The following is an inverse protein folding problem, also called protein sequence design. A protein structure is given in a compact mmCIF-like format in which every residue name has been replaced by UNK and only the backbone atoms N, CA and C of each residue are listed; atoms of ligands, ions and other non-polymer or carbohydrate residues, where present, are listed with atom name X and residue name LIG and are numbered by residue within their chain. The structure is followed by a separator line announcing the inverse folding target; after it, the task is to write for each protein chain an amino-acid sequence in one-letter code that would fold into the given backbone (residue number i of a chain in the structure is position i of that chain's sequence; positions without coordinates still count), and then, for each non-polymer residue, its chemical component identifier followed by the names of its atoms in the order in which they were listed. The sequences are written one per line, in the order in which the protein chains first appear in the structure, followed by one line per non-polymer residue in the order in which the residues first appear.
data_IF_545248539893
#
_entry.id   IF_545248539893
#
_cell.length_a   1.000
_cell.length_b   1.000
_cell.length_c   1.000
_cell.angle_alpha   90.00
_cell.angle_beta   90.00
_cell.angle_gamma   90.00
#
_symmetry.space_group_name_H-M   'P 1'
#
loop_
_entity.id
_entity.type
_entity.pdbx_description
1 polymer ?
#
# COMPACT_ATOMS: atom_id res chain seq x y z
N UNK A 1 21.60 -10.53 -2.39
CA UNK A 1 21.69 -9.93 -3.59
C UNK A 1 20.07 -9.61 -4.45
N UNK A 2 19.22 -9.17 -3.04
CA UNK A 2 17.71 -8.03 -3.48
C UNK A 2 18.95 -6.63 -3.11
N UNK A 3 19.47 -6.50 -1.96
CA UNK A 3 19.79 -5.29 -1.90
C UNK A 3 20.46 -4.57 -2.65
N UNK A 4 21.25 -5.10 -4.11
CA UNK A 4 22.07 -4.08 -4.47
C UNK A 4 20.88 -3.71 -6.12
N UNK A 5 19.61 -3.37 -5.67
CA UNK A 5 19.22 -3.15 -7.13
C UNK A 5 18.54 -1.60 -6.63
N UNK A 6 17.85 -1.74 -5.57
CA UNK A 6 17.31 -0.30 -5.22
C UNK A 6 18.36 0.92 -4.95
N UNK A 7 19.53 0.18 -4.04
CA UNK A 7 20.52 1.18 -3.82
C UNK A 7 21.41 1.46 -4.89
N UNK A 8 21.56 0.96 -6.00
CA UNK A 8 22.07 1.25 -7.44
C UNK A 8 21.34 2.60 -8.37
N UNK A 9 20.50 2.96 -7.92
CA UNK A 9 19.77 3.11 -9.09
C UNK A 9 18.54 4.38 -8.50
N UNK A 10 18.15 4.25 -6.89
CA UNK A 10 17.55 5.09 -6.43
C UNK A 10 18.54 6.30 -5.35
N UNK A 11 17.94 7.55 -5.06
CA UNK A 11 18.83 8.09 -3.96
C UNK A 11 18.74 7.53 -2.55
N UNK A 12 19.48 6.72 -1.77
CA UNK A 12 18.95 5.97 -0.69
C UNK A 12 18.09 6.82 0.36
N UNK A 13 17.82 8.27 0.05
CA UNK A 13 17.56 9.27 0.89
C UNK A 13 15.94 9.42 0.70
N UNK A 14 15.72 9.16 -0.63
CA UNK A 14 14.18 9.58 -1.22
C UNK A 14 13.36 8.78 -0.35
N UNK A 15 12.97 7.63 -0.33
CA UNK A 15 11.94 6.89 0.56
C UNK A 15 11.60 7.73 1.96
N UNK A 16 13.01 7.78 2.39
CA UNK A 16 12.47 8.62 3.91
C UNK A 16 11.88 9.96 3.77
N UNK A 17 12.48 10.51 2.72
CA UNK A 17 12.15 11.94 2.70
C UNK A 17 10.44 12.22 2.27
N UNK A 18 10.00 10.89 1.41
CA UNK A 18 8.59 11.25 0.45
C UNK A 18 7.57 10.40 1.88
N UNK A 19 8.26 9.10 2.71
CA UNK A 19 7.13 9.41 3.87
C UNK A 19 7.09 9.93 4.68
N UNK A 20 8.08 11.09 4.96
CA UNK A 20 7.72 11.95 6.19
C UNK A 20 6.90 12.38 5.76
N UNK A 21 7.12 13.52 4.08
CA UNK A 21 6.12 14.23 3.60
C UNK A 21 4.64 13.70 3.74
N UNK A 22 4.14 12.36 3.39
CA UNK A 22 3.58 11.75 3.63
C UNK A 22 2.59 11.78 4.84
N UNK A 23 3.88 11.51 5.83
CA UNK A 23 2.95 11.80 7.41
C UNK A 23 2.64 12.87 7.93
N UNK A 24 3.27 14.01 7.24
CA UNK A 24 3.17 15.20 7.54
C UNK A 24 1.56 15.76 6.83
N UNK A 25 1.06 14.62 5.96
CA UNK A 25 0.11 14.64 5.21
C UNK A 25 -1.28 14.04 6.00
N UNK A 26 -0.84 12.65 7.03
CA UNK A 26 -1.42 12.13 7.62
C UNK A 26 -1.90 12.95 9.02
N UNK A 27 -1.06 13.64 9.45
CA UNK A 27 -1.24 14.01 10.67
C UNK A 27 -2.28 15.34 10.51
N UNK A 28 -1.45 15.85 9.05
CA UNK A 28 -2.86 17.42 8.73
C UNK A 28 -4.29 16.71 8.27
N UNK A 29 -4.60 15.76 7.97
CA UNK A 29 -5.08 15.46 7.51
C UNK A 29 -6.00 13.89 8.62
N UNK A 30 -5.49 13.99 10.04
CA UNK A 30 -5.88 13.44 10.85
C UNK A 30 -7.39 13.20 10.85
N UNK A 31 -8.20 14.00 11.12
CA UNK A 31 -9.89 14.29 11.50
C UNK A 31 -10.64 13.76 10.40
N UNK A 32 -9.88 13.66 8.83
CA UNK A 32 -10.87 12.68 8.37
C UNK A 32 -10.73 11.38 8.15
N UNK A 33 -10.07 10.69 8.97
CA UNK A 33 -9.78 9.22 9.70
C UNK A 33 -10.64 9.09 10.32
N UNK A 34 -11.35 7.77 10.67
CA UNK A 34 -11.48 7.31 11.85
C UNK A 34 -10.81 5.74 12.34
N UNK A 35 -9.65 5.63 11.96
CA UNK A 35 -8.53 4.55 12.48
C UNK A 35 -7.19 4.75 11.78
N UNK A 36 -6.33 4.14 12.15
CA UNK A 36 -5.10 4.41 11.59
C UNK A 36 -4.43 2.85 11.53
N UNK A 37 -3.57 3.09 10.55
CA UNK A 37 -2.30 1.35 10.78
C UNK A 37 -1.08 1.99 10.34
N UNK A 38 0.16 1.55 11.16
CA UNK A 38 1.17 1.69 11.19
C UNK A 38 2.15 1.51 10.58
N UNK A 39 2.95 1.23 9.38
CA UNK A 39 3.48 0.12 8.52
C UNK A 39 4.75 0.70 8.39
N UNK A 40 5.95 -0.58 8.55
CA UNK A 40 7.23 0.09 8.71
C UNK A 40 7.49 0.27 7.19
N UNK A 41 8.45 1.17 6.76
CA UNK A 41 9.13 1.51 5.62
C UNK A 41 9.70 0.77 5.22
N UNK A 42 10.39 -0.54 6.01
CA UNK A 42 11.39 -1.53 5.68
C UNK A 42 10.31 -2.87 5.26
N UNK A 43 9.17 -2.50 5.18
CA UNK A 43 8.27 -3.30 4.91
C UNK A 43 7.52 -2.62 3.35
N UNK A 44 7.37 -1.44 3.64
CA UNK A 44 6.92 -0.81 2.46
C UNK A 44 7.90 -1.21 0.86
N UNK A 45 9.41 -1.13 1.31
CA UNK A 45 10.42 -0.78 0.64
C UNK A 45 10.48 -2.45 0.38
N UNK A 46 10.31 -3.83 0.85
CA UNK A 46 10.05 -4.93 0.36
C UNK A 46 9.39 -5.14 -0.79
N UNK A 47 7.83 -4.42 -0.22
CA UNK A 47 6.51 -4.31 -1.52
C UNK A 47 6.75 -3.68 -2.45
N UNK A 48 7.67 -2.48 -2.85
CA UNK A 48 8.32 -1.93 -4.04
C UNK A 48 9.31 -2.74 -4.55
N UNK A 49 10.07 -3.61 -3.87
CA UNK A 49 11.02 -4.61 -4.18
C UNK A 49 10.40 -5.49 -5.14
N UNK A 50 9.11 -5.86 -4.80
CA UNK A 50 8.44 -7.22 -5.43
C UNK A 50 7.41 -6.64 -6.47
N UNK A 51 7.20 -5.33 -6.41
CA UNK A 51 5.88 -4.68 -6.96
C UNK A 51 6.77 -4.12 -8.85
N UNK A 52 7.79 -3.72 -7.91
CA UNK A 52 8.89 -3.30 -9.44
C UNK A 52 9.39 -4.27 -10.57
N UNK A 53 9.67 -5.73 -9.91
CA UNK A 53 10.16 -6.76 -10.10
C UNK A 53 9.03 -7.29 -11.08
N UNK A 54 7.59 -7.22 -10.91
CA UNK A 54 6.18 -7.78 -11.35
C UNK A 54 5.47 -6.99 -12.44
N UNK A 55 5.85 -5.44 -12.47
CA UNK A 55 6.04 -4.84 -13.19
C UNK A 55 5.99 -5.22 -14.98
N UNK A 56 4.50 -5.22 -15.92
CA UNK A 56 3.29 -4.31 -15.57
C UNK A 56 2.25 -4.94 -14.66
N UNK A 57 2.28 -6.10 -14.58
CA UNK A 57 1.41 -7.48 -13.65
C UNK A 57 1.29 -6.23 -12.16
N UNK A 58 -0.11 -6.74 -11.52
CA UNK A 58 -0.77 -6.25 -10.18
C UNK A 58 -0.20 -7.70 -9.47
N UNK A 59 0.28 -6.87 -8.17
CA UNK A 59 0.92 -8.20 -7.17
C UNK A 59 -0.34 -8.34 -6.20
N UNK A 60 -0.18 -9.37 -5.36
CA UNK A 60 -1.29 -9.17 -4.09
C UNK A 60 -0.31 -9.66 -2.94
N UNK A 61 -0.23 -8.73 -1.62
CA UNK A 61 0.49 -9.14 -0.90
C UNK A 61 -0.46 -9.12 0.95
N UNK A 62 -0.55 -10.01 1.55
CA UNK A 62 -1.06 -10.48 2.48
C UNK A 62 -0.17 -10.10 3.43
N UNK A 63 -0.51 -9.38 4.79
CA UNK A 63 0.18 -8.51 5.28
C UNK A 63 -0.44 -9.19 6.96
N UNK A 64 0.55 -8.69 7.99
CA UNK A 64 0.33 -9.75 9.45
C UNK A 64 1.09 -8.51 10.71
N UNK A 65 -0.11 -8.55 11.46
CA UNK A 65 0.81 -7.96 13.01
C UNK A 65 0.89 -8.75 13.92
N UNK A 66 2.18 -8.85 14.55
CA UNK A 66 3.31 -9.46 15.49
C UNK A 66 2.07 -8.80 16.90
N UNK A 67 2.81 -9.54 18.40
CA UNK A 67 2.57 -8.38 19.14
C UNK A 67 3.34 -7.30 19.68
N UNK A 68 3.35 -6.26 18.31
CA UNK A 68 3.75 -5.32 18.61
C UNK A 68 3.47 -3.86 18.62
N UNK A 69 2.79 -3.76 19.54
CA UNK A 69 1.83 -2.54 20.05
C UNK A 69 2.66 -1.22 19.43
N UNK A 70 1.32 -0.57 18.83
CA UNK A 70 2.03 0.94 18.26
C UNK A 70 2.35 1.82 19.73
N UNK A 71 3.03 2.44 19.77
CA UNK A 71 3.44 3.46 20.72
C UNK A 71 2.12 4.22 21.15
N UNK A 72 1.62 4.71 22.37
CA UNK A 72 0.48 5.40 22.43
C UNK A 72 0.62 6.99 22.46
N UNK A 73 1.84 7.28 22.40
CA UNK A 73 1.92 8.63 22.12
C UNK A 73 2.25 8.88 20.97
N UNK A 74 2.72 8.28 19.76
CA UNK A 74 2.82 8.27 18.38
C UNK A 74 1.03 7.89 17.88
N UNK A 75 0.51 6.97 18.33
CA UNK A 75 -1.14 6.73 18.38
C UNK A 75 -1.97 7.57 18.26
N UNK A 76 -1.64 8.56 19.50
CA UNK A 76 -2.48 9.85 19.88
C UNK A 76 -2.32 10.60 18.51
N UNK A 77 -0.96 11.28 18.30
CA UNK A 77 -0.91 11.96 17.41
C UNK A 77 -0.99 11.97 16.54
N UNK A 78 -1.51 10.84 15.71
CA UNK A 78 -1.93 10.73 14.33
C UNK A 78 -3.83 10.49 14.25
N UNK A 79 -4.24 10.18 15.49
CA UNK A 79 -5.50 10.32 16.09
C UNK A 79 -6.58 11.42 15.93
N UNK A 80 -7.77 11.56 15.10
CA UNK A 80 -8.29 12.20 14.75
C UNK A 80 -9.51 11.67 15.59
N UNK A 81 -10.60 13.05 16.13
CA UNK A 81 -11.68 13.17 17.24
C UNK A 81 -12.62 12.10 17.02
N UNK A 82 -13.05 12.01 15.61
CA UNK A 82 -13.87 10.40 15.49
C UNK A 82 -13.16 9.08 15.86
N UNK A 83 -12.07 8.98 16.11
CA UNK A 83 -11.52 7.38 16.43
C UNK A 83 -12.58 6.80 16.87
N UNK A 84 -12.38 5.23 15.77
CA UNK A 84 -13.18 4.12 16.50
C UNK A 84 -11.77 3.30 16.99
N UNK A 85 -12.36 2.79 18.15
CA UNK A 85 -11.42 1.33 18.95
C UNK A 85 -12.22 0.08 18.26
N UNK A 86 -11.35 -0.81 17.68
CA UNK A 86 -11.66 -2.31 17.70
C UNK A 86 -12.55 -1.86 16.48
N UNK A 87 -12.19 -1.29 15.40
CA UNK A 87 -12.98 -0.97 13.90
C UNK A 87 -12.20 -2.40 13.09
N UNK A 88 -11.12 -2.93 13.18
CA UNK A 88 -10.51 -3.68 12.55
C UNK A 88 -9.51 -4.66 13.01
N UNK A 89 -9.51 -6.33 12.45
CA UNK A 89 -8.23 -6.66 13.15
C UNK A 89 -6.79 -6.30 13.09
N UNK A 90 -6.31 -6.76 14.00
CA UNK A 90 -4.85 -5.87 14.34
C UNK A 90 -4.63 -4.22 14.52
N UNK A 91 -5.60 -3.84 14.92
CA UNK A 91 -5.88 -2.61 14.90
C UNK A 91 -5.42 -2.21 16.27
N UNK A 92 -4.18 -0.86 16.77
CA UNK A 92 -3.53 -0.77 17.66
C UNK A 92 -2.13 -1.61 17.45
N UNK A 93 -2.10 -2.19 16.34
CA UNK A 93 -0.72 -3.14 16.58
C UNK A 93 -0.41 -2.55 14.93
N UNK A 94 0.82 -2.40 14.86
CA UNK A 94 2.18 -2.36 14.23
C UNK A 94 2.33 -3.22 13.01
N UNK A 95 1.87 -3.15 11.72
CA UNK A 95 2.31 -4.30 10.58
C UNK A 95 3.82 -4.87 10.73
N UNK A 96 3.93 -6.05 10.91
CA UNK A 96 5.26 -6.65 11.01
C UNK A 96 5.89 -7.80 9.68
N UNK A 97 5.21 -8.44 8.85
CA UNK A 97 5.63 -8.67 7.67
C UNK A 97 4.57 -8.61 6.56
N UNK A 98 4.85 -9.08 5.45
CA UNK A 98 4.57 -8.84 4.46
C UNK A 98 4.66 -10.33 3.84
N UNK A 99 4.24 -10.96 2.80
CA UNK A 99 4.02 -11.94 2.04
C UNK A 99 3.46 -11.83 0.27
N UNK A 100 4.37 -11.70 -0.24
CA UNK A 100 3.76 -11.79 -2.04
C UNK A 100 2.95 -13.39 -1.83
N UNK A 101 1.59 -12.68 -2.02
CA UNK A 101 0.87 -13.92 -2.24
C UNK A 101 0.71 -14.37 -4.03
N UNK A 102 -0.03 -13.50 -4.76
CA UNK A 102 -0.35 -13.64 -6.16
C UNK A 102 0.21 -12.72 -7.02
N UNK A 103 0.10 -12.82 -8.47
CA UNK A 103 0.84 -11.58 -9.45
C UNK A 103 -0.16 -11.89 -10.41
N UNK A 104 -0.89 -11.43 -11.17
CA UNK A 104 -1.99 -11.09 -12.20
C UNK A 104 -1.99 -9.88 -12.46
N UNK A 105 -3.55 -10.00 -13.25
CA UNK A 105 -4.27 -8.77 -14.34
C UNK A 105 -5.11 -8.32 -12.88
N UNK A 106 -5.97 -7.11 -13.12
CA UNK A 106 -7.09 -6.55 -12.01
C UNK A 106 -8.19 -7.64 -11.88
N UNK A 107 -7.95 -8.31 -12.52
CA UNK A 107 -9.40 -9.69 -12.35
C UNK A 107 -8.84 -10.99 -11.92
N UNK A 108 -7.41 -11.37 -12.07
CA UNK A 108 -7.22 -12.44 -11.25
C UNK A 108 -6.45 -12.41 -10.50
N UNK A 109 -5.47 -10.90 -9.88
CA UNK A 109 -4.83 -10.94 -8.99
C UNK A 109 -5.41 -11.13 -7.37
N UNK A 110 -6.65 -11.06 -7.57
CA UNK A 110 -7.66 -11.38 -6.31
C UNK A 110 -8.02 -12.87 -5.87
N UNK A 111 -7.79 -13.47 -7.21
CA UNK A 111 -7.95 -15.16 -7.66
C UNK A 111 -6.43 -15.59 -6.61
N UNK A 112 -7.11 -16.90 -5.54
CA UNK A 112 -5.87 -17.56 -5.06
C UNK A 112 -5.67 -19.07 -5.60
N UNK A 113 -4.12 -19.15 -6.01
CA UNK A 113 -4.35 -20.30 -6.56
C UNK A 113 -4.48 -20.93 -6.47
N UNK A 114 -4.52 -22.56 -6.92
CA UNK A 114 -5.76 -23.67 -6.49
C UNK A 114 -4.77 -24.93 -5.72
N UNK A 115 -3.53 -24.29 -6.47
CA UNK A 115 -2.43 -25.56 -5.17
C UNK A 115 -2.44 -24.97 -4.19
N UNK A 116 -2.59 -23.89 -3.54
CA UNK A 116 -2.72 -23.09 -2.14
C UNK A 116 -3.84 -23.69 -1.69
N UNK A 117 -5.29 -24.16 -2.30
CA UNK A 117 -6.54 -24.45 -1.58
C UNK A 117 -6.38 -25.96 -1.74
N UNK A 118 -5.33 -27.33 -2.18
CA UNK A 118 -5.77 -28.49 -2.55
C UNK A 118 -4.95 -28.94 -1.74
N UNK A 119 -3.71 -28.64 -1.60
CA UNK A 119 -2.29 -29.46 -0.74
C UNK A 119 -2.50 -29.63 0.78
N UNK A 120 -3.27 -28.51 1.24
CA UNK A 120 -2.65 -28.20 2.95
C UNK A 120 -4.27 -28.17 3.74
N UNK A 121 -5.41 -27.56 2.84
CA UNK A 121 -6.57 -27.58 3.95
C UNK A 121 -7.96 -28.16 3.78
N UNK A 122 -8.53 -28.80 4.32
CA UNK A 122 -9.51 -29.29 4.72
C UNK A 122 -10.94 -28.65 4.46
N UNK A 123 -11.71 -28.86 4.01
CA UNK A 123 -13.47 -28.33 3.52
C UNK A 123 -14.27 -27.36 3.89
N UNK A 124 -13.61 -26.39 4.49
CA UNK A 124 -14.03 -24.84 5.14
C UNK A 124 -13.04 -23.78 3.68
N UNK A 125 -13.73 -23.87 3.04
CA UNK A 125 -13.81 -22.74 2.00
C UNK A 125 -14.31 -21.28 2.22
N UNK A 126 -13.56 -20.28 2.09
CA UNK A 126 -13.98 -18.59 2.09
C UNK A 126 -12.60 -17.92 1.46
N UNK A 127 -13.33 -16.89 -0.06
CA UNK A 127 -12.49 -16.06 -0.26
C UNK A 127 -11.49 -14.87 0.79
N UNK A 128 -10.04 -15.18 0.62
CA UNK A 128 -8.91 -14.11 1.31
C UNK A 128 -9.13 -14.65 3.04
N UNK A 129 -9.99 -15.40 3.40
CA UNK A 129 -10.26 -14.66 4.91
C UNK A 129 -9.37 -15.87 6.06
N UNK A 130 -8.80 -15.17 6.47
CA UNK A 130 -7.93 -15.90 8.02
C UNK A 130 -6.83 -16.12 8.23
N UNK A 131 -5.61 -15.98 6.98
CA UNK A 131 -4.42 -16.06 6.89
C UNK A 131 -3.25 -14.91 7.04
N UNK A 132 -3.60 -13.65 6.73
CA UNK A 132 -3.44 -12.41 6.98
C UNK A 132 -4.56 -11.38 7.51
N UNK A 133 -3.65 -10.53 8.51
CA UNK A 133 -4.85 -9.69 8.94
C UNK A 133 -5.33 -8.52 8.19
N UNK A 134 -4.12 -8.13 7.02
CA UNK A 134 -4.53 -6.99 6.73
C UNK A 134 -4.14 -7.57 4.95
N UNK A 135 -4.60 -6.59 3.62
CA UNK A 135 -3.99 -6.60 2.39
C UNK A 135 -3.74 -5.49 1.37
N UNK A 136 -2.78 -5.95 0.87
CA UNK A 136 -2.52 -4.15 -0.17
C UNK A 136 -2.33 -5.47 -1.53
N UNK A 137 -2.80 -4.36 -2.39
CA UNK A 137 -2.32 -4.86 -3.98
C UNK A 137 -1.74 -3.83 -4.57
N UNK A 138 -1.41 -3.93 -5.52
CA UNK A 138 -0.54 -2.79 -6.50
C UNK A 138 -2.00 -2.38 -7.65
N UNK A 139 -1.49 -0.82 -8.42
CA UNK A 139 -2.41 -0.65 -9.23
C UNK A 139 -1.33 -0.16 -10.13
N UNK A 140 -0.72 -0.91 -10.89
CA UNK A 140 -0.07 -0.52 -12.05
C UNK A 140 -0.31 0.71 -13.14
N UNK A 141 0.25 1.36 -12.95
CA UNK A 141 -0.60 3.08 -14.30
C UNK A 141 -1.97 3.10 -13.73
N UNK A 142 -2.51 2.65 -12.78
CA UNK A 142 -3.45 3.27 -12.37
C UNK A 142 -3.11 4.07 -10.89
N UNK A 143 -4.11 5.28 -10.74
CA UNK A 143 -4.12 5.42 -9.04
C UNK A 143 -4.84 4.67 -7.81
N UNK A 144 -4.36 5.12 -6.76
CA UNK A 144 -4.72 4.38 -6.01
C UNK A 144 -5.98 4.60 -5.11
N UNK A 145 -7.03 4.24 -6.02
CA UNK A 145 -8.36 4.24 -5.87
C UNK A 145 -9.68 2.85 -6.06
N UNK A 146 -10.20 2.71 -4.64
CA UNK A 146 -10.85 1.55 -5.21
C UNK A 146 -11.41 0.93 -6.37
N UNK A 147 -11.69 0.09 -6.69
CA UNK A 147 -12.43 -0.18 -7.72
C UNK A 147 -13.67 -1.01 -6.95
N UNK A 148 -14.79 -1.37 -7.47
CA UNK A 148 -16.04 -2.15 -6.98
C UNK A 148 -15.36 -3.21 -6.93
N UNK A 149 -14.36 -4.43 -7.54
CA UNK A 149 -13.96 -5.39 -7.38
C UNK A 149 -12.97 -5.73 -6.04
N UNK A 150 -12.65 -4.43 -5.79
CA UNK A 150 -11.28 -3.91 -4.65
C UNK A 150 -12.55 -4.16 -3.60
N UNK A 151 -13.74 -3.29 -3.79
CA UNK A 151 -14.84 -2.97 -2.99
C UNK A 151 -14.89 -4.74 -2.32
N UNK A 152 -15.59 -5.07 -3.09
CA UNK A 152 -16.36 -6.73 -2.88
C UNK A 152 -15.21 -7.53 -2.32
N UNK A 153 -13.66 -7.37 -3.09
CA UNK A 153 -12.82 -8.86 -2.20
C UNK A 153 -12.77 -8.17 -0.58
N UNK A 154 -12.45 -6.91 -0.42
CA UNK A 154 -12.75 -6.25 0.72
C UNK A 154 -13.28 -7.19 2.16
N UNK A 155 -14.89 -6.71 1.41
CA UNK A 155 -15.64 -7.47 2.54
C UNK A 155 -15.31 -8.86 2.76
N UNK A 156 -14.39 -9.86 2.57
CA UNK A 156 -13.60 -10.78 2.94
C UNK A 156 -12.18 -10.37 3.98
N UNK A 157 -11.75 -9.44 4.37
CA UNK A 157 -11.12 -8.82 4.89
C UNK A 157 -11.46 -8.54 6.53
N UNK A 158 -10.83 -9.02 7.58
CA UNK A 158 -11.23 -8.60 8.84
C UNK A 158 -10.13 -7.30 9.47
N UNK A 159 -9.44 -6.97 9.11
CA UNK A 159 -8.69 -5.99 8.97
C UNK A 159 -8.77 -5.13 7.61
N UNK A 160 -7.78 -4.23 7.37
CA UNK A 160 -7.79 -3.34 6.13
C UNK A 160 -7.33 -3.63 4.81
N UNK A 161 -8.03 -3.43 3.64
CA UNK A 161 -7.44 -3.41 1.98
C UNK A 161 -6.36 -1.79 1.94
N UNK A 162 -5.35 -2.08 1.37
CA UNK A 162 -4.18 -1.23 1.00
C UNK A 162 -4.61 -1.33 -0.57
N UNK A 163 -4.18 -0.21 -1.12
CA UNK A 163 -3.79 -0.13 -2.47
C UNK A 163 -2.71 1.11 -3.08
N UNK A 164 -1.49 0.10 -4.00
CA UNK A 164 -0.15 1.15 -3.98
C UNK A 164 -0.57 1.06 -5.74
N UNK A 165 -0.87 2.38 -5.92
CA UNK A 165 -1.10 2.81 -7.46
C UNK A 165 0.80 3.13 -7.59
N UNK A 166 0.88 2.66 -8.61
CA UNK A 166 2.48 2.78 -9.34
C UNK A 166 2.51 3.60 -10.84
N UNK A 167 2.62 5.00 -11.17
CA UNK A 167 3.00 5.75 -12.21
C UNK A 167 4.48 5.28 -12.59
N UNK A 168 4.19 4.49 -13.88
CA UNK A 168 5.83 4.03 -14.85
C UNK A 168 5.44 3.91 -16.02
N UNK A 169 6.47 4.56 -16.49
CA UNK A 169 6.94 4.10 -18.29
C UNK A 169 7.87 2.80 -18.91
N UNK A 170 8.06 2.38 -20.10
CA UNK A 170 6.67 2.25 -21.27
C UNK A 170 5.19 1.99 -20.18
N UNK A 171 4.63 2.85 -20.39
CA UNK A 171 3.15 2.50 -19.86
C UNK A 171 2.05 1.11 -20.16
N UNK A 172 2.56 0.85 -21.66
CA UNK A 172 2.02 -0.38 -22.09
C UNK A 172 0.50 0.36 -22.74
N UNK A 173 0.02 -0.54 -23.04
CA UNK A 173 -1.44 -0.27 -23.69
C UNK A 173 -2.16 0.61 -23.54
N UNK A 174 -2.26 0.81 -21.26
CA UNK A 174 -3.11 1.58 -20.95
C UNK A 174 -2.14 2.73 -20.33
N UNK A 175 -2.55 4.01 -20.62
CA UNK A 175 -1.92 5.03 -20.26
C UNK A 175 -2.40 5.51 -18.41
N UNK A 176 -1.70 6.10 -17.72
CA UNK A 176 -1.81 6.42 -16.24
C UNK A 176 -3.32 7.32 -16.48
N UNK A 177 -4.40 6.95 -16.16
CA UNK A 177 -5.46 7.58 -15.24
C UNK A 177 -5.38 8.46 -14.26
N UNK A 178 -5.57 10.12 -14.93
CA UNK A 178 -5.68 11.07 -14.28
C UNK A 178 -7.12 11.43 -14.06
N UNK A 179 -8.18 10.88 -14.46
CA UNK A 179 -9.35 11.74 -14.49
C UNK A 179 -10.63 11.13 -13.59
N UNK A 180 -10.38 10.07 -12.26
CA UNK A 180 -11.05 9.29 -11.57
C UNK A 180 -11.20 10.79 -10.38
N UNK A 181 -12.55 9.99 -10.07
CA UNK A 181 -12.95 10.88 -8.66
C UNK A 181 -12.54 9.70 -7.24
N UNK A 182 -11.92 10.48 -6.52
CA UNK A 182 -11.12 9.78 -5.14
C UNK A 182 -10.25 10.12 -4.76
N UNK A 183 -10.39 10.00 -3.34
CA UNK A 183 -8.94 10.54 -2.27
C UNK A 183 -7.68 9.87 -2.84
N UNK A 184 -7.14 10.72 -3.38
CA UNK A 184 -5.58 10.25 -3.75
C UNK A 184 -4.44 10.45 -2.59
N UNK A 185 -3.66 9.96 -2.23
CA UNK A 185 -2.31 10.19 -1.15
C UNK A 185 -1.10 9.54 -2.00
N UNK A 186 -0.34 10.70 -2.15
CA UNK A 186 1.09 10.72 -2.84
C UNK A 186 2.22 9.98 -2.01
N UNK A 187 3.01 9.24 -2.33
CA UNK A 187 3.94 8.88 -1.73
C UNK A 187 5.08 9.68 -2.32
N UNK A 188 5.82 10.81 -1.38
CA UNK A 188 6.61 12.23 -2.19
C UNK A 188 5.58 13.13 -2.83
N UNK A 189 6.54 13.77 -4.06
CA UNK A 189 6.15 15.58 -4.83
C UNK A 189 4.93 15.12 -5.45
N UNK A 190 3.79 16.32 -4.55
CA UNK A 190 2.56 16.16 -5.43
C UNK A 190 2.61 16.96 -6.71
N UNK A 191 2.12 16.43 -7.64
CA UNK A 191 2.20 16.83 -8.95
C UNK A 191 1.46 18.26 -8.80
N UNK A 192 1.92 18.90 -8.96
CA UNK A 192 1.70 20.47 -9.24
C UNK A 192 1.04 20.86 -10.83
N UNK A 193 -0.82 21.02 -10.27
CA UNK A 193 -1.16 21.17 -12.28
C UNK A 193 -0.64 22.36 -13.11
N UNK A 194 0.28 23.05 -12.59
CA UNK A 194 1.06 23.99 -13.51
C UNK A 194 2.47 23.11 -13.70
N UNK A 195 2.86 22.55 -13.34
CA UNK A 195 3.52 21.53 -13.70
C UNK A 195 3.62 20.53 -14.91
N UNK A 196 2.46 20.25 -15.03
CA UNK A 196 2.11 19.44 -16.47
C UNK A 196 3.30 19.60 -17.77
N UNK A 197 4.04 20.59 -18.01
CA UNK A 197 5.17 21.05 -18.67
C UNK A 197 6.79 20.97 -18.92
N UNK A 198 6.96 20.29 -17.60
CA UNK A 198 8.20 19.90 -17.05
C UNK A 198 8.08 18.46 -17.21
N UNK A 199 9.46 17.94 -17.70
CA UNK A 199 9.80 16.86 -17.47
C UNK A 199 9.69 15.85 -16.02
N UNK A 200 9.01 14.72 -16.20
CA UNK A 200 8.59 14.02 -15.18
C UNK A 200 9.56 13.69 -14.36
N UNK A 201 9.72 14.06 -12.68
CA UNK A 201 11.10 13.58 -12.02
C UNK A 201 10.74 12.03 -12.10
N UNK A 202 12.02 11.41 -12.50
CA UNK A 202 11.98 9.67 -12.47
C UNK A 202 12.71 9.59 -11.04
N UNK A 203 11.21 9.04 -9.65
CA UNK A 203 11.90 8.70 -8.88
C UNK A 203 12.91 7.29 -8.84
N UNK A 204 12.64 6.37 -9.72
CA UNK A 204 13.64 5.14 -9.91
C UNK A 204 13.60 4.13 -11.11
N UNK A 205 14.47 3.35 -11.59
CA UNK A 205 14.30 2.64 -12.44
C UNK A 205 14.40 1.31 -11.84
N UNK A 206 12.87 0.37 -12.01
CA UNK A 206 12.17 -1.11 -11.84
C UNK A 206 13.58 -1.96 -12.74
N UNK A 207 13.88 -3.21 -12.45
CA UNK A 207 14.80 -3.93 -12.90
C UNK A 207 13.96 -4.55 -14.05
N UNK A 208 12.53 -4.64 -14.78
CA UNK A 208 11.87 -4.92 -15.67
C UNK A 208 12.57 -3.76 -17.10
N UNK A 209 12.83 -2.72 -16.69
CA UNK A 209 13.28 -1.51 -17.28
C UNK A 209 12.54 -0.46 -17.34
N UNK A 210 11.20 -0.04 -16.82
CA UNK A 210 10.25 0.72 -16.34
C UNK A 210 10.98 2.03 -15.55
N UNK A 211 10.80 3.17 -16.03
CA UNK A 211 10.96 4.12 -15.17
C UNK A 211 10.06 4.43 -14.68
N UNK A 212 9.84 4.43 -13.02
CA UNK A 212 8.75 5.12 -11.87
C UNK A 212 9.08 6.60 -12.10
N UNK A 213 7.69 6.67 -11.67
CA UNK A 213 7.30 8.43 -11.84
C UNK A 213 6.76 9.18 -10.23
N UNK A 214 5.53 8.15 -9.83
CA UNK A 214 4.72 8.58 -8.93
C UNK A 214 4.49 6.87 -8.17
N UNK A 215 4.25 6.96 -6.87
CA UNK A 215 3.43 6.11 -6.17
C UNK A 215 2.31 6.97 -5.21
N UNK A 216 0.82 6.19 -4.97
CA UNK A 216 0.12 6.24 -4.18
C UNK A 216 0.19 5.46 -3.12
N UNK A 217 -0.56 5.52 -1.93
CA UNK A 217 -1.02 4.63 -1.07
C UNK A 217 -2.45 4.39 -0.13
N UNK A 218 -3.52 4.18 -0.35
CA UNK A 218 -4.59 4.23 0.50
C UNK A 218 -4.74 3.36 1.27
N UNK A 219 -5.51 2.92 2.57
CA UNK A 219 -5.86 2.03 2.91
C UNK A 219 -7.49 2.43 3.11
N UNK A 220 -8.59 1.19 3.64
CA UNK A 220 -9.78 1.50 3.74
C UNK A 220 -10.39 0.08 4.03
N UNK A 221 -11.25 0.46 4.98
CA UNK A 221 -12.16 -0.69 5.86
C UNK A 221 -13.10 -1.06 4.76
N UNK A 222 -13.74 -2.79 5.00
CA UNK A 222 -14.92 -2.86 4.27
C UNK A 222 -16.46 -2.44 4.46
N UNK A 223 -16.41 -1.65 5.55
CA UNK A 223 -17.45 -0.19 6.11
C UNK A 223 -17.37 1.31 5.23
N UNK A 224 -16.74 1.02 4.26
CA UNK A 224 -16.30 2.35 3.56
C UNK A 224 -15.84 3.36 4.23
N UNK A 225 -15.07 2.69 4.74
CA UNK A 225 -14.10 4.18 6.03
C UNK A 225 -12.53 4.30 5.44
N UNK A 226 -12.56 5.53 4.87
CA UNK A 226 -10.70 5.74 5.09
C UNK A 226 -9.69 4.94 6.16
N UNK A 227 -8.76 4.68 6.25
CA UNK A 227 -7.86 4.53 7.27
C UNK A 227 -6.71 5.33 7.14
N UNK A 228 -6.10 5.88 8.16
CA UNK A 228 -4.93 6.67 8.07
C UNK A 228 -4.09 5.75 7.96
N UNK A 229 -2.49 6.24 7.26
CA UNK A 229 -1.84 5.07 7.28
C UNK A 229 -0.53 5.67 7.44
N UNK A 230 0.31 5.15 8.77
CA UNK A 230 1.46 6.34 9.38
C UNK A 230 2.26 5.31 9.72
N UNK A 231 3.42 6.22 8.29
CA UNK A 231 5.03 5.25 8.08
C UNK A 231 5.43 5.51 9.52
N UNK A 232 6.11 4.17 9.61
CA UNK A 232 7.51 4.44 11.27
C UNK A 232 8.73 3.84 10.75
N UNK A 233 9.33 3.74 11.53
CA UNK A 233 10.88 3.23 11.10
C UNK A 233 10.69 1.65 12.22
N UNK A 234 11.71 0.68 12.35
CA UNK A 234 11.61 -0.68 12.91
C UNK A 234 11.24 -0.30 14.71
N UNK A 235 11.58 0.87 15.28
CA UNK A 235 11.75 1.34 16.63
C UNK A 235 9.91 1.85 16.75
N UNK A 236 9.52 1.86 15.63
CA UNK A 236 7.72 2.49 15.37
C UNK A 236 7.97 3.89 15.94
N UNK A 237 8.92 4.38 15.80
CA UNK A 237 8.94 6.12 15.70
C UNK A 237 8.49 6.87 14.28
N UNK A 238 7.58 7.69 14.24
CA UNK A 238 6.99 8.10 13.23
C UNK A 238 8.44 8.88 12.13
N UNK A 239 7.97 8.83 11.16
CA UNK A 239 8.85 9.71 9.82
C UNK A 239 8.49 11.09 10.07
#
# INVERSE_FOLDING_TARGET
MIENYLDSNMPSDWLEEAVAEYNDESYNRREEYVAQVHFPVTILEEILGWAFKSLPDEILVGLDVKNERIDPEIAVMYQGEKHKENLFAGQGYKISEAKMVNRGDSYSVHHLPEEWTDDIFGSDRGVRAGRFTHWLHTHPNAPAIPSEADADAAQSTDGVDLILGIEFSPSGPLPWFDDIEGERRVIGEKKSWFAKRKKRKILGYAPTGHMIYSLELIAFHKAGYGINVVFVNDDGEAY
#
